data_IF_892328618890
#
_entry.id   IF_892328618890
#
_cell.length_a   1.000
_cell.length_b   1.000
_cell.length_c   1.000
_cell.angle_alpha   90.00
_cell.angle_beta   90.00
_cell.angle_gamma   90.00
#
_symmetry.space_group_name_H-M   'P 1'
#
loop_
_entity.id
_entity.type
_entity.pdbx_description
1 polymer ?
#
# COMPACT_ATOMS: atom_id res chain seq x y z
N UNK A 1 -10.83 6.26 -2.22
CA UNK A 1 -12.11 5.61 -1.60
C UNK A 1 -11.73 4.01 -1.29
N UNK A 2 -12.18 3.91 0.01
CA UNK A 2 -12.38 2.58 0.20
C UNK A 2 -13.52 1.70 0.89
N UNK A 3 -13.69 0.24 0.26
CA UNK A 3 -15.68 -0.16 0.68
C UNK A 3 -15.05 -1.38 1.00
N UNK A 4 -15.76 -1.86 2.46
CA UNK A 4 -15.87 -3.60 2.43
C UNK A 4 -16.79 -4.23 2.23
N UNK A 5 -16.50 -5.14 1.58
CA UNK A 5 -16.64 -6.52 1.02
C UNK A 5 -16.54 -7.73 2.16
N UNK A 6 -17.83 -8.49 1.71
CA UNK A 6 -18.31 -9.97 2.72
C UNK A 6 -17.59 -10.59 2.01
N UNK A 7 -16.48 -11.89 2.34
CA UNK A 7 -16.37 -12.67 1.33
C UNK A 7 -17.60 -13.74 1.61
N UNK A 8 -17.52 -14.78 0.75
CA UNK A 8 -18.46 -15.91 0.87
C UNK A 8 -18.61 -16.78 2.14
N UNK A 9 -16.97 -16.74 2.76
CA UNK A 9 -17.35 -17.54 4.08
C UNK A 9 -17.82 -15.90 5.43
N UNK A 10 -17.87 -15.22 5.10
CA UNK A 10 -18.06 -14.15 6.08
C UNK A 10 -16.91 -13.17 6.34
N UNK A 11 -16.04 -13.30 6.54
CA UNK A 11 -14.57 -12.03 6.40
C UNK A 11 -14.95 -10.78 5.61
N UNK A 12 -14.75 -10.19 6.64
CA UNK A 12 -14.72 -8.75 5.49
C UNK A 12 -13.32 -8.07 5.11
N UNK A 13 -13.00 -8.31 4.16
CA UNK A 13 -12.42 -7.29 3.35
C UNK A 13 -12.30 -6.10 2.68
N UNK A 14 -11.25 -4.97 3.29
CA UNK A 14 -11.55 -3.64 2.83
C UNK A 14 -10.63 -3.58 1.41
N UNK A 15 -11.54 -2.98 0.48
CA UNK A 15 -10.63 -2.94 -0.48
C UNK A 15 -10.70 -1.42 -1.23
N UNK A 16 -9.28 -1.30 -1.85
CA UNK A 16 -8.98 0.24 -2.82
C UNK A 16 -10.10 0.17 -3.78
N UNK A 17 -10.38 1.66 -3.89
CA UNK A 17 -10.62 1.09 -5.67
C UNK A 17 -9.75 0.59 -6.89
N UNK A 18 -8.47 0.77 -6.19
CA UNK A 18 -7.66 0.49 -7.41
C UNK A 18 -7.74 -1.65 -7.64
N UNK A 19 -8.05 -2.11 -6.32
CA UNK A 19 -8.49 -3.36 -6.00
C UNK A 19 -9.72 -3.47 -7.22
N UNK A 20 -10.49 -3.13 -7.22
CA UNK A 20 -11.66 -3.01 -8.10
C UNK A 20 -11.20 -2.32 -9.52
N UNK A 21 -10.49 -1.66 -10.04
CA UNK A 21 -9.76 -1.74 -11.11
C UNK A 21 -8.74 -2.57 -12.34
N UNK A 22 -8.23 -3.29 -10.71
CA UNK A 22 -7.62 -4.28 -11.07
C UNK A 22 -8.30 -5.86 -11.53
N UNK A 23 -9.29 -5.63 -11.32
CA UNK A 23 -10.62 -6.29 -11.44
C UNK A 23 -10.96 -6.31 -12.86
N UNK A 24 -11.46 -4.80 -12.84
CA UNK A 24 -11.97 -4.45 -14.18
C UNK A 24 -11.29 -4.15 -15.30
N UNK A 25 -10.05 -3.88 -15.18
CA UNK A 25 -9.06 -3.30 -16.24
C UNK A 25 -7.76 -4.47 -16.19
N UNK A 26 -7.61 -5.42 -17.36
CA UNK A 26 -6.41 -5.07 -18.15
C UNK A 26 -5.25 -4.26 -18.47
N UNK A 27 -4.40 -4.09 -18.33
CA UNK A 27 -3.21 -3.01 -19.14
C UNK A 27 -3.88 -2.91 -20.49
N UNK A 28 -4.46 -4.16 -21.40
CA UNK A 28 -5.00 -3.97 -22.82
C UNK A 28 -6.32 -3.33 -22.60
N UNK A 29 -7.42 -3.49 -21.86
CA UNK A 29 -9.01 -2.98 -21.78
C UNK A 29 -8.44 -1.48 -21.48
N UNK A 30 -8.27 -0.70 -22.07
CA UNK A 30 -8.59 1.02 -21.15
C UNK A 30 -9.85 1.25 -20.82
N UNK A 31 -10.98 0.07 -20.75
CA UNK A 31 -12.27 0.64 -21.13
C UNK A 31 -12.99 -0.55 -20.33
N UNK A 32 -14.29 0.11 -19.84
CA UNK A 32 -15.58 -0.23 -18.85
C UNK A 32 -16.35 -0.22 -19.41
N UNK A 33 -17.06 -1.47 -19.21
CA UNK A 33 -18.90 -1.21 -19.85
C UNK A 33 -19.62 -0.98 -18.77
N UNK A 34 -20.47 0.05 -18.46
CA UNK A 34 -21.12 0.04 -17.08
C UNK A 34 -22.78 0.24 -18.08
N UNK A 35 -23.56 -0.52 -18.00
CA UNK A 35 -25.29 -0.38 -18.52
C UNK A 35 -24.84 -0.63 -20.29
N UNK A 36 -24.89 0.23 -20.99
CA UNK A 36 -24.78 0.33 -22.32
C UNK A 36 -23.60 1.33 -22.89
N UNK A 37 -22.85 2.06 -21.75
CA UNK A 37 -22.06 3.11 -22.30
C UNK A 37 -20.90 2.58 -21.47
N UNK A 38 -19.72 2.90 -22.66
CA UNK A 38 -18.01 2.92 -22.48
C UNK A 38 -17.25 3.65 -21.90
N UNK A 39 -16.71 3.96 -20.58
CA UNK A 39 -15.51 4.59 -20.11
C UNK A 39 -14.64 4.12 -20.11
N UNK A 40 -13.62 5.30 -20.22
CA UNK A 40 -12.18 4.79 -20.06
C UNK A 40 -12.02 4.53 -18.86
N UNK A 41 -11.08 3.40 -18.22
CA UNK A 41 -10.25 3.28 -17.01
C UNK A 41 -9.86 4.57 -16.55
N UNK A 42 -8.50 5.15 -17.50
CA UNK A 42 -7.35 5.76 -17.66
C UNK A 42 -8.04 7.08 -17.15
N UNK A 43 -9.44 7.54 -17.20
CA UNK A 43 -10.05 8.85 -17.22
C UNK A 43 -10.66 9.13 -15.30
N UNK A 44 -10.15 7.77 -14.65
CA UNK A 44 -11.39 7.71 -13.37
C UNK A 44 -10.75 8.92 -12.78
N UNK A 45 -11.28 9.85 -12.55
CA UNK A 45 -11.08 10.70 -11.04
C UNK A 45 -12.08 10.66 -9.81
N UNK A 46 -11.35 10.76 -9.19
CA UNK A 46 -11.87 10.69 -7.69
C UNK A 46 -12.90 11.49 -7.10
N UNK A 47 -13.89 11.74 -7.55
CA UNK A 47 -15.51 12.63 -7.30
C UNK A 47 -15.64 12.75 -5.72
N UNK A 48 -14.74 12.66 -4.66
CA UNK A 48 -15.09 13.16 -3.13
C UNK A 48 -15.61 13.96 -3.28
N UNK A 49 -17.67 13.54 -2.88
CA UNK A 49 -18.75 14.53 -2.59
C UNK A 49 -18.11 15.41 -1.24
N UNK A 50 -17.20 16.27 -1.17
CA UNK A 50 -17.22 17.14 0.16
C UNK A 50 -15.60 17.72 0.42
N UNK A 51 -14.97 17.82 -0.17
CA UNK A 51 -13.68 18.18 0.18
C UNK A 51 -12.92 18.76 -0.83
N UNK A 52 -11.74 19.40 -1.15
CA UNK A 52 -10.74 19.00 -2.38
C UNK A 52 -9.96 18.58 -2.63
N UNK A 53 -9.92 17.87 -3.37
CA UNK A 53 -8.56 16.18 -3.45
C UNK A 53 -7.72 16.38 -3.05
N UNK A 54 -7.40 16.51 -1.06
CA UNK A 54 -5.54 16.32 -0.94
C UNK A 54 -5.37 15.62 -1.72
N UNK A 55 -3.65 16.46 -2.45
CA UNK A 55 -2.97 15.85 -3.31
C UNK A 55 -2.59 14.15 -2.51
N UNK A 56 -2.50 13.76 -2.79
CA UNK A 56 -1.86 12.19 -2.00
C UNK A 56 0.01 12.16 -2.84
N UNK A 57 0.30 13.03 -1.69
CA UNK A 57 1.77 12.47 -2.07
C UNK A 57 2.63 10.89 -1.79
N UNK A 58 3.33 10.86 -2.11
CA UNK A 58 4.06 9.49 -2.26
C UNK A 58 5.29 9.57 -1.38
N UNK A 59 5.57 9.34 0.08
CA UNK A 59 6.96 9.40 0.56
C UNK A 59 7.48 7.94 0.62
N UNK A 60 9.15 7.91 0.37
CA UNK A 60 9.61 7.11 -0.11
C UNK A 60 10.84 7.34 1.04
N UNK A 61 10.99 6.41 1.90
CA UNK A 61 11.88 6.57 2.99
C UNK A 61 12.87 5.33 2.87
N UNK A 62 14.41 5.10 2.78
CA UNK A 62 15.03 4.53 2.75
C UNK A 62 15.70 4.05 4.34
N UNK A 63 15.46 2.96 4.89
CA UNK A 63 16.14 1.85 5.94
C UNK A 63 16.97 0.92 5.82
N UNK A 64 18.45 1.83 6.58
CA UNK A 64 19.15 1.36 6.38
C UNK A 64 19.22 0.28 7.75
N UNK A 65 19.88 -0.92 6.84
CA UNK A 65 20.17 -2.19 7.63
C UNK A 65 21.58 -1.58 8.17
N UNK A 66 21.88 -1.54 9.66
CA UNK A 66 22.76 -1.49 10.48
C UNK A 66 24.07 -2.59 10.57
N UNK A 67 23.42 -3.49 11.14
CA UNK A 67 24.26 -4.81 11.32
C UNK A 67 23.01 -6.39 11.00
N UNK A 68 23.87 -7.06 10.62
CA UNK A 68 23.03 -8.55 10.33
C UNK A 68 22.06 -9.05 11.55
N UNK A 69 21.09 -9.33 10.78
CA UNK A 69 20.07 -9.84 11.40
C UNK A 69 18.88 -8.54 12.16
N UNK A 70 19.39 -7.62 11.96
CA UNK A 70 18.29 -6.10 12.54
C UNK A 70 16.85 -6.40 11.93
N UNK A 71 15.97 -6.23 13.10
CA UNK A 71 14.65 -6.64 12.91
C UNK A 71 14.20 -5.28 13.08
N UNK A 72 14.64 -4.50 13.62
CA UNK A 72 13.71 -3.03 14.06
C UNK A 72 14.44 -1.36 13.08
N UNK A 73 13.40 -1.27 12.74
CA UNK A 73 13.73 0.10 11.98
C UNK A 73 12.85 1.47 12.85
N UNK A 74 13.42 2.28 13.26
CA UNK A 74 13.17 3.55 13.45
C UNK A 74 12.90 4.72 12.40
N UNK A 75 11.41 5.09 12.66
CA UNK A 75 10.64 5.88 11.79
C UNK A 75 10.63 6.93 12.43
N UNK A 76 10.68 8.21 11.46
CA UNK A 76 11.29 9.59 11.74
C UNK A 76 9.60 10.21 12.25
N UNK A 77 8.68 9.58 12.09
CA UNK A 77 7.11 10.11 12.98
C UNK A 77 6.11 8.86 12.21
N UNK A 78 5.67 8.33 13.34
CA UNK A 78 4.06 7.18 12.91
C UNK A 78 3.87 7.25 11.58
N UNK A 79 3.47 5.95 10.98
CA UNK A 79 3.03 5.98 9.60
C UNK A 79 1.27 5.84 9.35
N UNK A 80 0.04 6.69 9.58
CA UNK A 80 -1.12 6.85 10.29
C UNK A 80 -1.68 5.64 9.83
N UNK A 81 -1.53 5.44 8.11
CA UNK A 81 -2.26 4.48 7.57
C UNK A 81 -1.43 3.32 6.72
N UNK A 82 -1.20 2.68 7.96
CA UNK A 82 0.02 1.15 7.63
C UNK A 82 -0.34 0.28 6.98
N UNK A 83 -1.73 0.23 6.45
CA UNK A 83 -2.42 -0.76 5.33
C UNK A 83 -1.71 -0.57 4.30
N UNK A 84 -2.17 0.72 4.00
CA UNK A 84 -1.20 1.52 2.55
C UNK A 84 0.27 1.79 2.18
N UNK A 85 1.08 1.12 3.40
CA UNK A 85 2.29 1.01 3.53
C UNK A 85 3.54 -0.11 2.85
N UNK A 86 3.88 0.17 1.89
CA UNK A 86 4.72 -0.86 0.79
C UNK A 86 5.72 -1.00 1.57
N UNK A 87 6.64 -2.32 2.36
CA UNK A 87 8.41 -2.37 2.64
C UNK A 87 8.31 -2.97 1.69
N UNK A 88 9.72 -2.67 0.98
CA UNK A 88 10.25 -3.30 0.34
C UNK A 88 11.90 -3.81 0.63
N UNK A 89 12.21 -5.16 0.32
CA UNK A 89 13.47 -5.44 0.43
C UNK A 89 14.03 -6.12 -0.65
N UNK A 90 15.15 -5.67 -1.16
CA UNK A 90 15.10 -5.70 -2.85
C UNK A 90 14.82 -5.75 -3.55
N UNK A 91 13.49 -4.80 -3.45
CA UNK A 91 12.73 -4.69 -4.91
C UNK A 91 11.98 -5.63 -4.69
N UNK A 92 11.72 -6.43 -3.52
CA UNK A 92 10.47 -7.72 -3.48
C UNK A 92 9.66 -7.15 -2.27
N UNK A 93 8.20 -6.28 -2.57
CA UNK A 93 7.58 -5.90 -1.83
C UNK A 93 6.86 -7.55 -0.64
N UNK A 94 6.55 -7.04 0.50
CA UNK A 94 6.02 -7.95 1.91
C UNK A 94 4.73 -7.24 1.97
N UNK A 95 4.24 -8.31 2.87
CA UNK A 95 2.75 -8.03 3.16
C UNK A 95 2.61 -7.38 5.01
N UNK A 96 2.18 -6.14 5.13
CA UNK A 96 2.09 -5.92 6.64
C UNK A 96 0.92 -6.42 7.27
N UNK A 97 1.41 -6.95 8.65
CA UNK A 97 0.84 -7.63 9.74
C UNK A 97 0.88 -9.46 9.50
N UNK A 98 2.21 -9.65 8.35
CA UNK A 98 2.06 -10.85 8.12
C UNK A 98 3.99 -10.86 8.42
N UNK A 99 4.90 -9.98 7.70
CA UNK A 99 6.29 -10.12 7.45
C UNK A 99 6.97 -9.13 7.93
N UNK A 100 5.91 -8.04 8.11
CA UNK A 100 6.48 -6.82 8.89
C UNK A 100 5.06 -5.98 9.69
N UNK A 101 5.15 -5.03 10.86
CA UNK A 101 4.11 -4.62 11.01
C UNK A 101 4.92 -2.87 11.55
N UNK A 102 4.18 -2.68 12.36
CA UNK A 102 4.46 -1.31 13.15
C UNK A 102 4.35 -0.80 14.20
N UNK A 103 4.37 -0.50 15.14
CA UNK A 103 4.51 -0.08 16.46
C UNK A 103 5.01 0.91 16.96
N UNK A 104 4.01 2.00 16.65
CA UNK A 104 3.89 3.42 16.96
C UNK A 104 5.37 4.34 15.48
N UNK A 105 6.63 4.61 16.41
CA UNK A 105 7.15 4.78 15.29
C UNK A 105 8.07 3.97 14.96
N UNK A 106 8.29 2.80 15.13
CA UNK A 106 8.83 1.56 15.00
C UNK A 106 8.25 0.66 13.36
N UNK A 107 9.51 0.14 12.77
CA UNK A 107 8.86 -1.01 11.72
C UNK A 107 9.64 -2.04 12.24
N UNK A 108 8.58 -3.15 12.58
CA UNK A 108 8.80 -4.94 12.88
C UNK A 108 8.97 -5.72 11.83
N UNK A 109 9.75 -6.14 12.00
CA UNK A 109 10.22 -7.39 10.91
C UNK A 109 10.40 -8.44 11.23
N UNK A 110 9.55 -9.31 10.75
CA UNK A 110 9.36 -10.40 11.50
C UNK A 110 10.27 -12.04 10.94
N UNK A 111 11.14 -11.43 10.46
CA UNK A 111 12.51 -12.08 10.21
C UNK A 111 12.24 -13.45 9.41
N UNK A 112 11.81 -13.44 8.49
CA UNK A 112 11.48 -14.11 7.34
C UNK A 112 12.35 -14.62 6.83
N UNK A 113 13.61 -13.75 6.59
CA UNK A 113 15.40 -13.82 6.99
C UNK A 113 15.68 -12.88 7.50
N UNK A 114 17.18 -13.14 7.76
CA UNK A 114 18.15 -12.25 8.21
C UNK A 114 18.11 -11.13 7.53
N UNK A 115 18.41 -9.86 7.78
CA UNK A 115 18.50 -8.76 6.58
C UNK A 115 20.34 -8.64 6.96
N UNK A 116 20.55 -8.27 5.54
CA UNK A 116 22.16 -7.99 5.85
C UNK A 116 22.27 -6.52 5.54
N UNK A 117 23.56 -6.02 5.73
CA UNK A 117 23.59 -4.42 5.72
C UNK A 117 23.67 -4.08 4.19
N UNK A 118 24.06 -5.08 3.45
CA UNK A 118 24.31 -5.00 1.76
C UNK A 118 22.48 -4.82 1.02
N UNK A 119 21.60 -5.02 1.82
CA UNK A 119 20.10 -5.41 1.69
C UNK A 119 19.71 -3.97 1.25
N UNK A 120 19.00 -4.21 0.13
CA UNK A 120 17.95 -2.38 -0.36
C UNK A 120 16.96 -2.28 0.40
N UNK A 121 16.42 -1.85 1.65
CA UNK A 121 15.65 -1.57 2.14
C UNK A 121 14.54 -0.55 2.21
N UNK A 122 13.28 -0.14 1.60
CA UNK A 122 12.81 1.04 1.45
C UNK A 122 11.46 1.16 2.30
N UNK A 123 10.36 1.72 2.75
CA UNK A 123 8.93 1.83 3.26
C UNK A 123 8.47 3.20 2.23
N UNK A 124 7.57 2.73 1.35
CA UNK A 124 6.82 3.73 1.01
C UNK A 124 5.19 4.36 1.44
N UNK A 125 4.89 4.89 1.28
CA UNK A 125 3.98 5.25 2.13
C UNK A 125 3.42 6.60 1.55
N UNK A 126 1.85 6.81 1.55
CA UNK A 126 0.83 7.89 1.40
C UNK A 126 0.93 9.01 2.63
N UNK A 127 1.37 10.47 1.76
CA UNK A 127 1.02 11.45 3.11
C UNK A 127 -0.26 12.15 2.25
N UNK A 128 -0.98 12.73 3.01
CA UNK A 128 -1.90 13.74 2.86
C UNK A 128 -1.47 15.02 3.35
N UNK A 129 -1.34 15.88 1.89
CA UNK A 129 -1.03 17.44 2.28
C UNK A 129 -2.20 18.21 2.73
#
# INVERSE_FOLDING_TARGET
>A
MNFTIKTLRGEQKTLGIQDLLGLLGDSINDEIVIGEVTYRISSAQSIATGGSPAAVDWMVTPLRVQASGQDRFQLPHAILDPESAFFTVNNVDYTHGMQYHFEGTELIWHQTFALEPTDEVHIKYPITL
#
